data_IF_527632540409
#
_entry.id   IF_527632540409
#
_cell.length_a   1.000
_cell.length_b   1.000
_cell.length_c   1.000
_cell.angle_alpha   90.00
_cell.angle_beta   90.00
_cell.angle_gamma   90.00
#
_symmetry.space_group_name_H-M   'P 1'
#
loop_
_entity.id
_entity.type
_entity.pdbx_description
1 polymer ?
#
# COMPACT_ATOMS: atom_id res chain seq x y z
N UNK A 1 17.76 -16.44 6.61
CA UNK A 1 17.14 -17.13 4.97
C UNK A 1 17.00 -15.69 4.44
N UNK A 2 17.73 -15.58 2.92
CA UNK A 2 17.83 -14.54 2.25
C UNK A 2 16.39 -14.56 1.47
N UNK A 3 15.48 -13.53 1.64
CA UNK A 3 14.29 -13.58 0.81
C UNK A 3 14.56 -12.89 -0.39
N UNK A 4 14.78 -13.26 -1.28
CA UNK A 4 15.17 -13.03 -2.75
C UNK A 4 14.11 -12.18 -3.45
N UNK A 5 14.65 -11.11 -3.89
CA UNK A 5 13.62 -10.10 -4.43
C UNK A 5 12.35 -10.95 -5.46
N UNK A 6 11.11 -11.20 -4.61
CA UNK A 6 10.15 -11.48 -5.74
C UNK A 6 9.72 -10.48 -6.31
N UNK A 7 9.47 -10.35 -7.56
CA UNK A 7 9.11 -9.42 -8.46
C UNK A 7 8.00 -9.74 -8.36
N UNK A 8 7.03 -9.07 -7.81
CA UNK A 8 5.62 -9.55 -8.30
C UNK A 8 5.40 -8.71 -9.79
N UNK A 9 4.90 -10.11 -10.28
CA UNK A 9 4.40 -10.00 -12.04
C UNK A 9 2.89 -10.22 -11.69
N UNK A 10 2.08 -9.31 -12.82
CA UNK A 10 1.01 -8.99 -12.96
C UNK A 10 0.19 -10.17 -13.33
N UNK A 11 -0.71 -11.28 -12.82
CA UNK A 11 -1.47 -12.36 -13.16
C UNK A 11 -1.84 -11.99 -14.54
N UNK A 12 -1.32 -12.48 -15.65
CA UNK A 12 -1.87 -12.30 -17.06
C UNK A 12 -2.96 -13.28 -17.41
N UNK A 13 -3.11 -14.46 -16.61
CA UNK A 13 -4.46 -15.18 -17.31
C UNK A 13 -5.69 -15.31 -16.76
N UNK A 14 -5.82 -14.53 -15.78
CA UNK A 14 -7.38 -14.23 -15.54
C UNK A 14 -8.32 -13.68 -15.95
N UNK A 15 -9.40 -13.84 -16.06
CA UNK A 15 -10.57 -12.87 -16.61
C UNK A 15 -11.07 -11.86 -15.17
N UNK A 16 -11.45 -10.96 -15.80
CA UNK A 16 -11.24 -9.54 -14.67
C UNK A 16 -10.40 -9.23 -14.23
N UNK A 17 -9.44 -8.15 -14.88
CA UNK A 17 -7.91 -7.34 -14.63
C UNK A 17 -8.48 -6.47 -13.56
N UNK A 18 -8.00 -6.59 -12.40
CA UNK A 18 -7.99 -5.20 -11.41
C UNK A 18 -7.18 -4.30 -11.26
N UNK A 19 -6.54 -3.49 -12.15
CA UNK A 19 -5.12 -2.69 -11.62
C UNK A 19 -4.65 -1.26 -12.62
N UNK A 20 -4.31 -0.48 -12.13
CA UNK A 20 -3.30 0.77 -12.33
C UNK A 20 -3.51 1.99 -11.73
N UNK A 21 -2.54 2.82 -11.24
CA UNK A 21 -3.01 3.64 -9.91
C UNK A 21 -4.09 4.72 -9.98
N UNK A 22 -5.11 4.44 -9.48
CA UNK A 22 -5.88 5.38 -8.64
C UNK A 22 -5.29 5.76 -7.10
N UNK A 23 -4.30 6.63 -7.19
CA UNK A 23 -3.90 6.70 -5.24
C UNK A 23 -5.27 7.44 -4.74
N UNK A 24 -5.27 6.16 -3.66
CA UNK A 24 -6.62 6.06 -3.01
C UNK A 24 -6.54 7.68 -1.70
N UNK A 25 -7.44 8.61 -2.16
CA UNK A 25 -7.85 9.50 -1.08
C UNK A 25 -8.92 9.65 -0.20
N UNK A 26 -8.80 10.15 1.15
CA UNK A 26 -9.78 9.89 1.77
C UNK A 26 -11.25 10.80 1.02
N UNK A 27 -12.23 10.64 1.38
CA UNK A 27 -13.10 11.51 0.69
C UNK A 27 -13.51 12.28 2.04
N UNK A 28 -14.42 13.33 1.98
CA UNK A 28 -14.69 15.26 2.95
C UNK A 28 -16.58 13.92 3.84
N UNK A 29 -16.61 14.15 5.00
CA UNK A 29 -17.00 13.28 5.73
C UNK A 29 -17.05 11.71 6.03
N UNK A 30 -16.23 11.40 5.82
CA UNK A 30 -16.27 9.63 5.34
C UNK A 30 -16.57 8.92 6.71
N UNK A 31 -16.43 9.58 7.64
CA UNK A 31 -16.64 8.49 8.89
C UNK A 31 -17.96 8.46 8.88
N UNK A 32 -19.28 9.22 8.57
CA UNK A 32 -20.59 8.62 8.70
C UNK A 32 -20.91 8.08 7.24
N UNK A 33 -19.95 7.58 6.15
CA UNK A 33 -20.70 7.25 5.20
C UNK A 33 -21.08 5.70 5.44
N UNK A 34 -22.15 5.17 4.76
CA UNK A 34 -22.59 3.60 4.81
C UNK A 34 -21.64 2.61 4.49
N UNK A 35 -20.53 2.64 3.86
CA UNK A 35 -19.46 1.78 3.54
C UNK A 35 -18.76 2.20 4.92
N UNK A 36 -18.18 2.99 5.77
CA UNK A 36 -17.54 3.14 7.34
C UNK A 36 -18.07 2.57 8.25
N UNK A 37 -19.29 2.58 8.02
CA UNK A 37 -20.60 1.90 9.03
C UNK A 37 -20.13 0.09 9.07
N UNK A 38 -20.29 0.19 7.75
CA UNK A 38 -20.31 -1.18 7.38
C UNK A 38 -19.12 -2.22 7.63
N UNK A 39 -17.89 -1.14 7.69
CA UNK A 39 -16.51 -1.44 7.82
C UNK A 39 -16.49 -2.23 9.36
N UNK A 40 -17.08 -1.20 9.85
CA UNK A 40 -17.14 -1.57 11.22
C UNK A 40 -17.99 -2.39 12.22
N UNK A 41 -18.99 -2.77 11.68
CA UNK A 41 -20.32 -3.78 11.86
C UNK A 41 -20.45 -5.31 11.60
N UNK A 42 -19.90 -5.45 10.38
CA UNK A 42 -19.58 -6.30 9.55
C UNK A 42 -18.21 -7.01 9.52
N UNK A 43 -18.25 -8.21 9.79
CA UNK A 43 -16.98 -9.28 10.07
C UNK A 43 -16.87 -9.30 8.17
N UNK A 44 -15.57 -9.37 7.83
CA UNK A 44 -14.92 -9.84 6.99
C UNK A 44 -14.39 -11.10 6.92
N UNK A 45 -14.75 -11.76 5.92
CA UNK A 45 -14.33 -13.54 5.76
C UNK A 45 -13.71 -14.02 4.50
N UNK A 46 -13.44 -12.80 4.40
CA UNK A 46 -11.96 -13.13 3.20
C UNK A 46 -11.09 -13.53 3.38
N UNK A 47 -10.08 -13.56 3.03
CA UNK A 47 -8.26 -13.66 2.72
C UNK A 47 -7.84 -13.65 1.40
N UNK A 48 -5.79 -13.51 1.77
CA UNK A 48 -5.70 -13.39 0.32
C UNK A 48 -5.14 -14.11 -0.67
N UNK A 49 -5.04 -13.30 -1.70
CA UNK A 49 -4.98 -14.24 -3.03
C UNK A 49 -3.34 -14.24 -3.38
N UNK A 50 -2.78 -13.16 -3.07
CA UNK A 50 -1.43 -12.80 -3.26
C UNK A 50 -1.10 -12.02 -2.33
N UNK A 51 0.12 -11.54 -2.92
CA UNK A 51 1.02 -10.31 -1.93
C UNK A 51 0.00 -9.14 -2.39
N UNK A 52 -0.64 -8.66 -3.66
CA UNK A 52 -1.18 -7.66 -3.76
C UNK A 52 -2.84 -7.90 -3.73
N UNK A 53 -3.19 -8.69 -3.52
CA UNK A 53 -4.98 -9.03 -3.94
C UNK A 53 -5.59 -9.93 -2.74
N UNK A 54 -6.76 -9.76 -2.40
CA UNK A 54 -7.77 -10.26 -1.24
C UNK A 54 -9.01 -10.61 -2.01
N UNK A 55 -9.57 -11.67 -1.40
CA UNK A 55 -10.77 -11.30 -1.63
C UNK A 55 -11.32 -10.79 -0.49
N UNK A 56 -12.58 -10.19 -0.24
CA UNK A 56 -13.28 -9.66 1.03
C UNK A 56 -14.75 -10.10 0.79
N UNK A 57 -15.22 -10.57 1.63
CA UNK A 57 -16.57 -10.99 2.03
C UNK A 57 -17.46 -10.82 3.24
N UNK A 58 -18.34 -9.73 3.40
CA UNK A 58 -18.93 -8.71 4.40
C UNK A 58 -19.97 -9.67 4.51
N UNK A 59 -20.28 -10.25 6.12
CA UNK A 59 -21.35 -10.70 6.82
C UNK A 59 -22.57 -10.54 5.73
N UNK A 60 -22.89 -9.36 5.83
CA UNK A 60 -24.42 -8.77 5.60
C UNK A 60 -24.54 -8.40 4.03
N UNK A 61 -23.60 -8.94 3.32
CA UNK A 61 -23.05 -8.85 1.73
C UNK A 61 -23.50 -9.78 1.12
N UNK A 62 -23.84 -10.02 -0.39
CA UNK A 62 -24.67 -10.90 -1.09
C UNK A 62 -23.20 -11.41 -1.92
N UNK A 63 -22.54 -11.01 -2.33
CA UNK A 63 -20.94 -10.87 -2.87
C UNK A 63 -19.57 -10.99 -2.35
N UNK A 64 -18.71 -12.25 -2.90
CA UNK A 64 -17.14 -11.88 -3.05
C UNK A 64 -16.73 -11.15 -3.62
N UNK A 65 -15.88 -10.40 -3.15
CA UNK A 65 -15.15 -9.10 -3.87
C UNK A 65 -14.06 -9.51 -4.53
N UNK A 66 -12.75 -9.04 -4.88
CA UNK A 66 -11.55 -9.09 -5.89
C UNK A 66 -10.98 -7.90 -5.37
N UNK A 67 -10.19 -7.47 -4.48
CA UNK A 67 -9.42 -6.45 -3.77
C UNK A 67 -8.35 -5.90 -4.38
N UNK A 68 -7.79 -5.33 -4.98
CA UNK A 68 -6.36 -4.95 -5.47
C UNK A 68 -5.75 -3.70 -4.17
N UNK A 69 -5.03 -4.56 -2.77
CA UNK A 69 -4.78 -3.86 -1.92
C UNK A 69 -2.92 -4.08 -1.53
N UNK A 70 -2.39 -3.44 -1.64
CA UNK A 70 -1.01 -3.14 -1.63
C UNK A 70 -0.25 -1.53 -1.66
N UNK A 71 1.06 -1.92 -1.22
CA UNK A 71 1.28 -0.48 -1.12
C UNK A 71 2.77 -0.20 -2.55
N UNK A 72 2.51 0.95 -3.76
CA UNK A 72 3.88 0.73 -4.55
C UNK A 72 3.95 2.15 -4.48
N UNK A 73 5.24 2.70 -4.70
CA UNK A 73 5.96 3.95 -4.06
C UNK A 73 5.90 4.19 -3.03
N UNK A 74 5.02 5.40 -2.84
CA UNK A 74 4.59 5.85 -1.97
C UNK A 74 2.94 5.85 -1.32
N UNK A 75 2.42 5.40 -2.34
CA UNK A 75 0.93 5.29 -2.49
C UNK A 75 0.26 3.58 -2.22
N UNK A 76 -0.97 3.77 -1.56
CA UNK A 76 -1.69 3.03 -1.35
C UNK A 76 -2.33 2.43 -2.56
N UNK A 77 -2.55 1.21 -3.14
CA UNK A 77 -2.80 1.13 -4.16
C UNK A 77 -4.45 0.02 -3.66
N UNK A 78 -5.82 0.95 -4.01
CA UNK A 78 -6.96 -0.17 -3.60
C UNK A 78 -7.96 0.25 -4.62
N UNK A 79 -8.71 -1.06 -5.15
CA UNK A 79 -9.22 -0.99 -5.93
C UNK A 79 -9.90 -2.51 -6.50
N UNK A 80 -11.11 -2.16 -6.12
CA UNK A 80 -12.11 -3.17 -6.05
C UNK A 80 -13.42 -3.26 -6.91
N UNK A 81 -13.58 -4.52 -7.89
CA UNK A 81 -14.68 -5.04 -8.21
C UNK A 81 -16.01 -4.28 -8.50
N UNK A 82 -16.63 -3.79 -6.95
CA UNK A 82 -17.95 -3.74 -6.88
C UNK A 82 -18.45 -2.47 -7.47
N UNK A 83 -19.84 -2.68 -7.64
CA UNK A 83 -19.86 -0.65 -7.89
C UNK A 83 -19.90 -0.05 -7.13
N UNK A 84 -19.93 -0.25 -5.88
CA UNK A 84 -19.55 0.71 -5.21
C UNK A 84 -18.48 1.54 -4.48
N UNK A 85 -17.33 0.54 -5.65
CA UNK A 85 -15.91 1.54 -5.69
C UNK A 85 -16.21 2.68 -6.56
N UNK A 86 -16.73 2.41 -7.28
CA UNK A 86 -16.96 3.79 -8.57
C UNK A 86 -17.99 4.38 -8.29
N UNK A 87 -18.97 4.46 -7.69
CA UNK A 87 -19.77 5.47 -7.02
C UNK A 87 -19.02 6.10 -5.22
N UNK A 88 -18.33 5.63 -4.28
CA UNK A 88 -17.81 6.42 -3.48
C UNK A 88 -16.48 6.61 -3.23
N UNK A 89 -15.87 7.27 -4.58
CA UNK A 89 -14.67 7.95 -4.92
C UNK A 89 -13.20 7.07 -3.99
N UNK A 90 -13.63 5.79 -4.67
CA UNK A 90 -13.14 4.73 -4.30
C UNK A 90 -13.42 4.04 -2.87
N UNK A 91 -13.97 4.26 -2.25
CA UNK A 91 -14.06 3.70 -0.70
C UNK A 91 -15.48 3.08 -0.61
N UNK A 92 -15.47 2.03 -1.36
CA UNK A 92 -16.46 0.86 -0.97
C UNK A 92 -16.34 0.24 0.49
N UNK A 93 -17.43 -0.65 0.58
CA UNK A 93 -17.62 -1.02 2.34
C UNK A 93 -16.25 -2.00 2.25
N UNK A 94 -15.91 -2.80 1.10
CA UNK A 94 -14.81 -3.99 1.12
C UNK A 94 -13.72 -3.14 1.48
N UNK A 95 -13.29 -1.88 0.26
CA UNK A 95 -11.77 -1.38 0.42
C UNK A 95 -12.03 -0.59 2.10
N UNK A 96 -13.00 0.19 2.82
CA UNK A 96 -13.10 0.49 4.14
C UNK A 96 -12.92 -0.42 4.96
N UNK A 97 -13.35 -1.96 4.73
CA UNK A 97 -13.20 -2.81 6.08
C UNK A 97 -11.62 -3.27 5.65
N UNK A 98 -11.11 -3.20 4.69
CA UNK A 98 -9.39 -3.37 4.41
C UNK A 98 -8.47 -2.57 5.30
N UNK A 99 -9.33 -1.11 5.27
CA UNK A 99 -8.62 -0.40 6.26
C UNK A 99 -8.43 -0.47 7.44
N UNK A 100 -9.75 -0.75 7.68
CA UNK A 100 -10.43 -0.62 9.32
C UNK A 100 -9.54 -2.02 9.78
N UNK A 101 -9.53 -3.14 9.38
CA UNK A 101 -8.42 -3.85 9.53
C UNK A 101 -6.93 -3.75 9.72
N UNK A 102 -6.65 -2.79 8.61
CA UNK A 102 -5.11 -3.13 8.19
C UNK A 102 -4.76 -1.67 9.90
N UNK A 103 -5.29 -1.01 10.08
CA UNK A 103 -5.26 0.00 11.22
C UNK A 103 -5.33 -0.29 12.58
N UNK A 104 -5.99 -1.88 12.82
CA UNK A 104 -6.20 -2.97 13.91
C UNK A 104 -5.35 -3.53 13.67
N UNK A 105 -4.35 -3.49 12.92
CA UNK A 105 -3.14 -4.86 12.71
C UNK A 105 -4.02 -6.14 12.52
N UNK A 106 -4.95 -6.32 12.60
CA UNK A 106 -5.48 -7.54 11.73
C UNK A 106 -5.05 -8.20 9.81
N UNK A 107 -4.49 -7.25 9.42
CA UNK A 107 -4.03 -7.68 7.88
C UNK A 107 -2.68 -7.36 7.66
N UNK A 108 -1.96 -7.63 7.02
CA UNK A 108 -0.49 -6.97 6.84
C UNK A 108 -0.76 -7.29 5.65
N UNK A 109 -0.07 -5.92 4.98
CA UNK A 109 0.07 -5.28 3.60
C UNK A 109 1.27 -4.96 3.25
N UNK A 110 2.11 -5.99 1.86
CA UNK A 110 3.22 -5.90 1.35
C UNK A 110 3.12 -4.96 0.31
N UNK A 111 4.56 -4.22 0.47
CA UNK A 111 4.58 -3.45 -0.48
C UNK A 111 6.01 -3.68 -1.74
N UNK A 112 5.10 -3.60 -3.06
CA UNK A 112 5.12 -4.06 -4.09
C UNK A 112 6.77 -4.54 -4.57
N UNK A 113 7.31 -3.18 -4.55
CA UNK A 113 8.56 -2.74 -5.12
C UNK A 113 9.61 -2.73 -3.85
N UNK A 114 9.69 -2.89 -2.96
CA UNK A 114 10.29 -3.30 -1.49
C UNK A 114 10.39 -4.29 -1.03
N UNK A 115 9.38 -5.71 -0.80
CA UNK A 115 9.01 -6.38 -0.90
C UNK A 115 8.81 -6.48 0.83
N UNK A 116 8.56 -5.35 1.34
CA UNK A 116 8.57 -4.73 3.10
C UNK A 116 7.42 -4.93 3.72
N UNK A 117 6.77 -6.02 4.59
CA UNK A 117 5.52 -6.46 5.01
C UNK A 117 5.23 -5.16 6.09
N UNK A 118 3.84 -4.57 6.26
CA UNK A 118 3.88 -3.37 7.06
C UNK A 118 2.26 -4.05 7.55
N UNK A 119 1.94 -4.52 9.08
CA UNK A 119 1.17 -4.85 9.98
C UNK A 119 0.07 -3.72 10.05
N UNK A 120 0.92 -2.10 10.07
CA UNK A 120 -0.03 -1.25 10.72
C UNK A 120 0.60 -0.20 9.12
N UNK A 121 -0.37 0.94 8.78
CA UNK A 121 -0.05 1.83 8.23
C UNK A 121 0.97 2.14 8.36
N UNK A 122 1.94 2.57 7.57
CA UNK A 122 3.49 3.54 7.98
C UNK A 122 3.29 4.57 8.03
N UNK A 123 4.27 5.08 8.79
CA UNK A 123 3.91 6.72 9.14
C UNK A 123 4.59 7.80 7.85
N UNK A 124 4.77 7.07 6.84
CA UNK A 124 5.06 7.65 5.23
C UNK A 124 3.67 7.83 4.48
N UNK A 125 2.97 6.85 4.87
CA UNK A 125 1.81 6.93 3.87
C UNK A 125 0.79 7.86 3.97
N UNK A 126 0.73 8.83 2.89
CA UNK A 126 -0.47 9.63 2.70
C UNK A 126 -1.67 9.39 1.33
N UNK A 127 -2.68 9.32 2.14
CA UNK A 127 -3.71 9.20 1.12
C UNK A 127 -4.41 10.45 0.52
N UNK A 128 -4.23 11.11 1.12
CA UNK A 128 -4.32 13.00 0.42
C UNK A 128 -3.39 13.36 -0.22
N UNK A 129 -2.58 12.94 -0.63
CA UNK A 129 -1.64 13.09 -1.53
C UNK A 129 -2.15 13.37 -3.12
N UNK A 130 -2.21 14.40 -3.73
CA UNK A 130 -2.32 14.37 -5.58
C UNK A 130 -0.90 13.11 -6.01
N UNK A 131 -1.54 12.36 -7.04
CA UNK A 131 -0.54 11.64 -7.49
C UNK A 131 0.95 12.32 -7.34
N UNK A 132 1.46 11.80 -6.95
CA UNK A 132 3.17 12.00 -7.22
C UNK A 132 3.40 12.35 -8.47
N UNK A 133 4.15 13.19 -9.06
CA UNK A 133 4.73 13.39 -10.82
C UNK A 133 6.26 12.68 -10.61
N UNK A 134 6.50 12.14 -9.21
CA UNK A 134 7.78 11.15 -9.14
C UNK A 134 7.64 10.20 -8.59
N UNK A 135 8.56 9.52 -10.34
CA UNK A 135 8.63 8.60 -10.86
C UNK A 135 9.62 7.63 -9.51
N UNK A 136 9.15 6.60 -8.52
CA UNK A 136 9.77 5.77 -7.67
C UNK A 136 10.10 4.89 -8.58
N UNK A 137 10.06 4.00 -9.84
CA UNK A 137 10.32 3.04 -10.36
C UNK A 137 12.08 3.27 -11.23
N UNK A 138 12.54 4.36 -10.53
CA UNK A 138 14.08 4.22 -11.04
C UNK A 138 14.82 4.62 -9.82
N UNK A 139 14.59 4.05 -8.65
CA UNK A 139 15.07 3.64 -7.19
C UNK A 139 14.92 1.91 -6.92
N UNK A 140 16.16 1.70 -6.87
CA UNK A 140 16.08 0.25 -6.31
C UNK A 140 15.13 0.18 -5.02
N UNK A 141 15.00 -1.33 -4.64
CA UNK A 141 14.13 -2.18 -3.27
C UNK A 141 14.59 -1.01 -2.37
N UNK A 142 16.18 -1.24 -2.11
CA UNK A 142 16.92 -1.00 -0.87
C UNK A 142 17.54 0.83 -0.63
N UNK A 143 17.07 1.25 -1.92
CA UNK A 143 17.23 2.92 -2.16
C UNK A 143 15.69 3.40 -1.87
N UNK A 144 14.37 2.71 -2.45
CA UNK A 144 13.16 3.43 -2.18
C UNK A 144 12.78 2.80 -0.52
N UNK A 145 12.81 1.77 -0.24
CA UNK A 145 12.57 1.25 1.42
C UNK A 145 13.77 2.46 2.25
N UNK A 146 14.82 2.70 1.90
CA UNK A 146 15.81 3.98 3.18
C UNK A 146 14.70 4.99 2.81
N UNK A 147 14.42 5.45 2.03
CA UNK A 147 14.17 7.18 1.27
C UNK A 147 12.79 7.00 2.18
N UNK A 148 11.78 5.94 1.63
CA UNK A 148 10.49 6.05 2.61
C UNK A 148 10.24 6.08 4.16
N UNK A 149 11.18 5.19 4.54
CA UNK A 149 11.32 5.11 6.17
C UNK A 149 12.21 6.32 6.71
N UNK A 150 12.79 7.22 6.42
CA UNK A 150 14.01 7.75 6.81
C UNK A 150 13.98 9.36 6.43
N UNK A 151 13.47 9.63 5.04
CA UNK A 151 12.96 10.93 4.64
C UNK A 151 11.71 11.08 4.87
N UNK A 152 10.77 10.07 4.39
CA UNK A 152 9.50 10.32 4.41
C UNK A 152 8.52 9.90 5.62
N UNK A 153 9.09 9.21 6.98
CA UNK A 153 9.20 8.89 7.96
C UNK A 153 9.71 9.29 8.87
N UNK A 154 10.73 10.09 8.65
CA UNK A 154 11.59 10.95 9.73
C UNK A 154 12.46 9.88 10.50
N UNK A 155 12.26 8.49 10.22
CA UNK A 155 13.29 7.64 10.95
C UNK A 155 14.72 7.67 10.93
N UNK A 156 15.53 8.13 11.95
CA UNK A 156 16.88 8.35 12.15
C UNK A 156 17.82 7.14 11.11
N UNK A 157 18.62 7.83 10.51
CA UNK A 157 19.61 6.35 9.46
C UNK A 157 20.16 5.31 10.61
N UNK A 158 20.24 5.51 11.63
CA UNK A 158 21.60 4.58 12.35
C UNK A 158 20.32 3.89 13.06
N UNK A 159 18.86 4.35 13.61
CA UNK A 159 17.64 3.53 14.39
C UNK A 159 17.40 2.37 12.84
N UNK A 160 17.52 3.09 11.85
CA UNK A 160 16.91 2.63 10.44
C UNK A 160 17.61 1.21 10.34
N UNK A 161 19.09 1.92 10.12
CA UNK A 161 20.66 0.69 9.97
C UNK A 161 19.89 -0.42 10.85
N UNK A 162 20.41 0.05 12.08
CA UNK A 162 19.43 -1.14 13.14
C UNK A 162 18.71 -2.42 12.87
N UNK A 163 17.16 -1.50 12.39
CA UNK A 163 16.27 -2.25 12.29
C UNK A 163 16.21 -3.31 10.96
N UNK A 164 16.71 -2.97 10.08
CA UNK A 164 17.36 -3.55 8.90
C UNK A 164 18.30 -4.46 8.42
N UNK A 165 19.06 -4.53 9.53
CA UNK A 165 20.64 -5.30 9.65
C UNK A 165 21.56 -4.65 8.70
N UNK A 166 21.81 -3.40 8.32
CA UNK A 166 22.58 -2.30 7.18
C UNK A 166 23.25 -1.83 8.10
N UNK A 167 24.55 -1.58 7.80
CA UNK A 167 25.55 -0.75 8.47
C UNK A 167 24.97 0.64 7.79
N UNK A 168 24.94 1.99 8.77
CA UNK A 168 24.50 3.77 8.69
C UNK A 168 25.43 4.26 7.53
N UNK A 169 26.99 3.29 6.90
CA UNK A 169 27.07 4.16 5.99
C UNK A 169 26.82 3.53 4.75
N UNK A 170 26.07 2.18 4.33
CA UNK A 170 25.13 1.19 3.80
C UNK A 170 23.89 2.40 3.47
N UNK A 171 23.01 2.75 4.59
CA UNK A 171 22.01 3.44 4.97
C UNK A 171 21.89 4.94 4.18
N UNK A 172 23.15 5.65 4.76
CA UNK A 172 23.53 6.60 3.98
C UNK A 172 23.63 7.02 2.18
N UNK A 173 24.75 5.62 2.07
CA UNK A 173 24.84 5.56 0.58
C UNK A 173 23.25 5.35 -0.22
N UNK A 174 22.70 5.04 0.31
CA UNK A 174 21.28 4.48 -0.44
C UNK A 174 20.42 5.97 -0.28
N UNK A 175 20.24 6.85 0.83
CA UNK A 175 19.30 7.93 1.02
C UNK A 175 20.13 8.74 -0.15
N UNK A 176 21.56 9.27 -0.22
CA UNK A 176 22.12 9.91 -1.24
C UNK A 176 21.87 9.33 -2.66
N UNK A 177 21.66 8.54 -3.01
CA UNK A 177 21.14 8.10 -4.59
C UNK A 177 19.86 7.95 -4.52
N UNK A 178 18.86 7.51 -3.43
CA UNK A 178 17.86 7.57 -3.74
C UNK A 178 17.33 9.06 -3.96
N UNK A 179 18.01 10.33 -3.29
CA UNK A 179 17.79 11.67 -3.98
C UNK A 179 18.26 12.50 -4.81
N UNK A 180 19.11 11.66 -5.22
CA UNK A 180 20.15 11.98 -6.38
C UNK A 180 18.94 12.10 -7.76
N UNK A 181 18.01 10.50 -7.28
CA UNK A 181 17.48 10.16 -8.59
C UNK A 181 15.90 11.14 -8.86
N UNK A 182 15.34 11.04 -7.15
CA UNK A 182 14.29 11.73 -6.93
C UNK A 182 14.03 13.28 -7.75
N UNK A 183 15.57 13.82 -7.57
CA UNK A 183 16.02 15.00 -7.67
C UNK A 183 16.09 15.65 -9.30
N UNK A 184 16.53 14.78 -10.16
CA UNK A 184 16.50 14.53 -11.55
C UNK A 184 15.34 13.66 -12.41
N UNK A 185 14.25 13.41 -11.57
CA UNK A 185 13.26 12.78 -12.03
C UNK A 185 12.28 13.95 -11.82
N UNK A 186 12.64 14.71 -10.86
CA UNK A 186 11.57 16.12 -11.09
C UNK A 186 11.92 16.94 -11.91
N UNK A 187 12.57 17.35 -12.70
CA UNK A 187 13.32 18.23 -13.76
C UNK A 187 12.55 17.63 -15.37
#
# INVERSE_FOLDING_TARGET
MSLGARNWQPSGDLPQRIGGPSTLSMPDEWTFSTPWRRAQEETDHGGPVNDAERMVRLSDGSGVHRVTWALRGRSLVAECDCSGHKYNDGWCAHVASLWWQWVRGQVVVTHLDTGREYPQPPAWLRLDDTPDRIDFDQLSPAELDAYLTCDEAGVGVRRYARQSGRSPGTVGNLLRRARDKIEEGRQ
#
